data_IF_535375049429
#
_entry.id   IF_535375049429
#
_cell.length_a   1.000
_cell.length_b   1.000
_cell.length_c   1.000
_cell.angle_alpha   90.00
_cell.angle_beta   90.00
_cell.angle_gamma   90.00
#
_symmetry.space_group_name_H-M   'P 1'
#
loop_
_entity.id
_entity.type
_entity.pdbx_description
1 polymer ?
#
# COMPACT_ATOMS: atom_id res chain seq x y z
N UNK A 1 -6.73 -13.14 -8.27
CA UNK A 1 -7.75 -13.31 -6.90
C UNK A 1 -7.55 -11.90 -6.38
N UNK A 2 -8.75 -11.57 -5.51
CA UNK A 2 -9.07 -10.57 -4.41
C UNK A 2 -8.57 -11.63 -3.31
N UNK A 3 -7.70 -10.39 -2.56
CA UNK A 3 -7.39 -10.75 -1.26
C UNK A 3 -8.13 -10.63 0.10
N UNK A 4 -8.15 -11.77 0.70
CA UNK A 4 -9.73 -12.01 1.98
C UNK A 4 -9.01 -10.86 2.81
N UNK A 5 -9.93 -10.44 3.93
CA UNK A 5 -9.28 -9.47 4.89
C UNK A 5 -8.85 -9.71 6.11
N UNK A 6 -8.99 -11.03 5.98
CA UNK A 6 -8.23 -11.81 7.28
C UNK A 6 -6.72 -12.06 6.79
N UNK A 7 -6.05 -12.16 5.50
CA UNK A 7 -4.58 -11.71 5.40
C UNK A 7 -4.52 -10.56 5.08
N UNK A 8 -5.08 -9.58 4.73
CA UNK A 8 -4.83 -8.50 4.89
C UNK A 8 -4.79 -7.84 6.13
N UNK A 9 -5.51 -7.92 7.50
CA UNK A 9 -5.38 -8.06 8.93
C UNK A 9 -4.20 -8.39 9.43
N UNK A 10 -3.93 -10.09 9.02
CA UNK A 10 -2.58 -10.69 9.54
C UNK A 10 -1.37 -9.70 9.08
N UNK A 11 -1.37 -9.03 7.95
CA UNK A 11 -0.43 -8.44 7.13
C UNK A 11 -0.20 -7.11 8.35
N UNK A 12 -1.44 -6.70 8.36
CA UNK A 12 -1.26 -5.43 9.31
C UNK A 12 -0.84 -5.65 10.56
N UNK A 13 -1.53 -7.09 11.50
CA UNK A 13 -0.55 -7.46 13.06
C UNK A 13 0.84 -7.88 13.09
N UNK A 14 1.22 -7.48 11.50
CA UNK A 14 2.60 -7.94 11.66
C UNK A 14 3.31 -6.18 11.10
N UNK A 15 2.70 -5.60 10.43
CA UNK A 15 3.40 -4.16 10.09
C UNK A 15 2.04 -3.17 10.36
N UNK A 16 1.83 -2.39 11.54
CA UNK A 16 0.85 -1.64 11.82
C UNK A 16 1.03 -0.45 11.08
N UNK A 17 2.14 -0.22 10.68
CA UNK A 17 1.69 1.02 10.06
C UNK A 17 1.27 1.26 8.82
N UNK A 18 0.31 1.99 8.55
CA UNK A 18 -0.53 2.34 7.28
C UNK A 18 -0.04 3.57 6.92
N UNK A 19 -0.01 3.86 5.56
CA UNK A 19 0.26 5.18 4.42
C UNK A 19 -0.66 4.89 3.03
N UNK A 20 -1.15 6.29 2.94
CA UNK A 20 -1.52 6.65 1.41
C UNK A 20 -0.79 7.74 0.77
N UNK A 21 0.79 8.19 1.03
CA UNK A 21 1.47 8.97 1.08
C UNK A 21 2.43 8.87 0.77
N UNK A 22 3.57 8.99 -0.21
CA UNK A 22 5.24 8.32 -0.70
C UNK A 22 5.62 9.74 -0.62
N UNK A 23 4.95 10.39 -0.29
CA UNK A 23 5.97 11.77 0.15
C UNK A 23 6.27 11.68 2.16
N UNK A 24 5.75 11.18 2.52
CA UNK A 24 6.01 10.54 3.71
C UNK A 24 6.94 9.29 3.87
N UNK A 25 7.77 8.67 5.04
CA UNK A 25 8.16 7.64 5.33
C UNK A 25 7.26 6.61 4.95
N UNK A 26 7.63 5.98 4.34
CA UNK A 26 6.90 4.23 3.89
C UNK A 26 7.47 3.00 4.43
N UNK A 27 9.17 3.30 4.82
CA UNK A 27 9.58 1.89 5.45
C UNK A 27 8.85 1.49 6.41
N UNK A 28 8.84 -0.01 6.18
CA UNK A 28 7.96 -0.86 6.94
C UNK A 28 6.63 -0.43 7.06
N UNK A 29 5.71 -0.10 6.49
CA UNK A 29 4.72 0.23 6.78
C UNK A 29 3.83 -0.38 5.47
N UNK A 30 2.64 -0.78 5.27
CA UNK A 30 1.16 -1.12 4.31
C UNK A 30 1.22 0.30 3.53
N UNK A 31 1.18 0.32 2.41
CA UNK A 31 1.00 1.37 1.55
C UNK A 31 -0.47 1.03 0.75
N UNK A 32 -1.57 2.06 0.90
CA UNK A 32 -2.67 1.77 0.29
C UNK A 32 -2.78 2.62 -0.84
N UNK A 33 -2.92 2.30 -2.25
CA UNK A 33 -2.83 2.88 -3.64
C UNK A 33 -4.05 3.18 -3.66
N UNK A 34 -4.64 4.53 -2.63
CA UNK A 34 -6.12 4.74 -2.83
C UNK A 34 -6.25 5.78 -4.31
N UNK A 35 -7.60 5.72 -5.02
CA UNK A 35 -7.79 6.37 -6.19
C UNK A 35 -8.97 7.01 -6.07
N UNK A 36 -8.73 8.25 -7.13
CA UNK A 36 -9.91 9.58 -6.45
C UNK A 36 -9.38 10.37 -8.08
N UNK A 37 -11.19 11.50 -8.26
CA UNK A 37 -11.04 11.63 -9.46
C UNK A 37 -9.69 12.74 -10.26
N UNK A 38 -8.77 13.14 -9.32
CA UNK A 38 -8.03 14.16 -9.77
C UNK A 38 -6.00 13.07 -9.11
N UNK A 39 -6.58 11.77 -8.41
CA UNK A 39 -4.86 10.82 -7.85
C UNK A 39 -4.87 9.69 -8.34
N UNK A 40 -3.90 8.78 -8.85
CA UNK A 40 -4.38 7.38 -8.31
C UNK A 40 -3.40 7.03 -7.69
N UNK A 41 -2.98 6.44 -6.69
CA UNK A 41 -2.28 6.00 -5.52
C UNK A 41 -1.61 4.84 -6.60
N UNK A 42 -1.94 4.50 -7.49
CA UNK A 42 -1.39 2.67 -8.35
C UNK A 42 -0.52 3.17 -8.85
N UNK A 43 0.13 4.62 -9.45
CA UNK A 43 1.27 4.98 -10.31
C UNK A 43 2.34 5.03 -9.29
N UNK A 44 2.27 5.16 -7.80
CA UNK A 44 2.97 4.80 -6.91
C UNK A 44 3.52 3.87 -6.24
N UNK A 45 3.55 3.03 -6.73
CA UNK A 45 2.93 1.09 -6.14
C UNK A 45 4.48 1.00 -5.99
N UNK A 46 5.16 1.37 -7.37
CA UNK A 46 6.93 0.81 -7.35
C UNK A 46 7.69 1.85 -6.79
N UNK A 47 7.31 3.08 -6.46
CA UNK A 47 7.67 4.08 -5.74
C UNK A 47 7.85 3.50 -3.55
N UNK A 48 6.90 3.03 -3.78
CA UNK A 48 6.52 2.74 -2.34
C UNK A 48 7.05 1.38 -2.14
N UNK A 49 7.26 0.71 -2.75
CA UNK A 49 8.36 -0.66 -2.63
C UNK A 49 9.94 -0.39 -3.07
N UNK A 50 10.33 0.79 -3.50
CA UNK A 50 11.63 1.11 -3.71
C UNK A 50 11.77 1.81 -2.28
N UNK A 51 10.65 2.63 -1.53
CA UNK A 51 11.25 3.12 -0.64
C UNK A 51 10.99 2.62 0.91
N UNK A 52 10.94 1.04 0.56
CA UNK A 52 10.62 0.31 1.70
C UNK A 52 9.63 -0.11 2.38
N UNK A 53 8.46 0.05 1.54
CA UNK A 53 7.11 -0.41 2.41
C UNK A 53 7.08 -1.97 2.16
N UNK A 54 6.63 -2.47 3.49
CA UNK A 54 6.86 -3.68 3.72
C UNK A 54 5.61 -4.42 2.45
N UNK A 55 4.13 -3.87 2.11
CA UNK A 55 3.35 -4.35 1.80
C UNK A 55 2.79 -3.37 0.38
N UNK A 56 2.20 -3.17 -0.50
CA UNK A 56 1.70 -2.85 -1.37
C UNK A 56 -0.14 -3.15 -1.56
N UNK A 57 -0.86 -2.24 -1.12
CA UNK A 57 -1.93 -2.56 -1.91
C UNK A 57 -2.61 -2.09 -2.60
N UNK A 58 -2.75 -2.28 -4.11
CA UNK A 58 -3.26 -1.92 -5.61
C UNK A 58 -4.98 -2.27 -5.81
N UNK A 59 -5.78 -1.21 -6.26
CA UNK A 59 -6.93 -1.82 -7.07
C UNK A 59 -6.65 -2.47 -8.04
N UNK A 60 -5.73 -1.59 -8.83
CA UNK A 60 -5.31 -2.04 -10.27
C UNK A 60 -4.38 -3.34 -10.58
N UNK A 61 -4.59 -4.26 -11.10
CA UNK A 61 -3.56 -5.03 -11.35
C UNK A 61 -2.24 -3.96 -12.20
N UNK A 62 -0.94 -4.95 -11.78
CA UNK A 62 0.15 -4.86 -12.36
C UNK A 62 0.03 -6.09 -13.64
#
# INVERSE_FOLDING_TARGET
MQTPAEELYSLYRSHPLITTDTRKPVKDSIFFCLKGANFNGNEFAEKAMADGAAYVVVDEKA
#
